data_IF_923208685725
#
_entry.id   IF_923208685725
#
_cell.length_a   1.000
_cell.length_b   1.000
_cell.length_c   1.000
_cell.angle_alpha   90.00
_cell.angle_beta   90.00
_cell.angle_gamma   90.00
#
_symmetry.space_group_name_H-M   'P 1'
#
loop_
_entity.id
_entity.type
_entity.pdbx_description
1 polymer ?
#
# COMPACT_ATOMS: atom_id res chain seq x y z
N UNK A 1 -14.24 -7.60 12.01
CA UNK A 1 -13.08 -7.41 13.49
C UNK A 1 -12.38 -6.63 13.50
N UNK A 2 -11.69 -6.55 13.09
CA UNK A 2 -10.31 -5.36 13.39
C UNK A 2 -11.11 -4.15 12.47
N UNK A 3 -11.81 -3.80 12.23
CA UNK A 3 -12.64 -2.60 11.60
C UNK A 3 -13.66 -2.13 12.73
N UNK A 4 -13.98 -3.21 13.30
CA UNK A 4 -14.89 -3.04 14.33
C UNK A 4 -14.01 -2.91 15.45
N UNK A 5 -13.05 -3.11 16.23
CA UNK A 5 -12.17 -2.91 17.19
C UNK A 5 -11.40 -1.29 17.35
N UNK A 6 -10.58 -0.78 15.76
CA UNK A 6 -9.73 -0.28 16.08
C UNK A 6 -10.87 1.61 15.29
N UNK A 7 -12.61 1.13 15.13
CA UNK A 7 -12.28 2.27 14.11
C UNK A 7 -11.92 2.21 12.69
N UNK A 8 -11.46 1.71 12.36
CA UNK A 8 -10.41 2.01 11.56
C UNK A 8 -11.92 1.68 9.75
N UNK A 9 -12.01 2.15 8.55
CA UNK A 9 -12.94 1.97 7.78
C UNK A 9 -12.70 0.49 7.68
N UNK A 10 -13.56 -0.56 6.86
CA UNK A 10 -12.95 -1.64 6.23
C UNK A 10 -12.78 -1.73 4.60
N UNK A 11 -12.73 -0.89 4.36
CA UNK A 11 -12.27 -0.40 2.80
C UNK A 11 -10.91 -0.31 2.67
N UNK A 12 -10.64 0.62 3.61
CA UNK A 12 -8.96 1.83 3.92
C UNK A 12 -8.67 0.24 4.47
N UNK A 13 -8.47 -1.09 5.00
CA UNK A 13 -8.34 -1.13 5.26
C UNK A 13 -8.27 -2.76 4.33
N UNK A 14 -8.81 -3.07 3.88
CA UNK A 14 -9.20 -4.29 2.93
C UNK A 14 -7.84 -3.80 1.39
N UNK A 15 -8.16 -2.00 1.02
CA UNK A 15 -6.71 -1.78 0.24
C UNK A 15 -5.79 -1.57 0.76
N UNK A 16 -5.36 -1.46 1.89
CA UNK A 16 -3.82 -1.71 2.39
C UNK A 16 -3.26 -2.84 2.46
N UNK A 17 -4.17 -4.44 3.11
CA UNK A 17 -4.29 -5.86 2.61
C UNK A 17 -4.21 -5.87 1.19
N UNK A 18 -4.79 -5.68 0.11
CA UNK A 18 -4.13 -5.57 -0.91
C UNK A 18 -2.51 -5.17 -1.51
N UNK A 19 -2.51 -3.94 -1.06
CA UNK A 19 -1.13 -3.23 -1.14
C UNK A 19 -0.12 -3.79 -0.71
N UNK A 20 0.03 -4.59 0.91
CA UNK A 20 1.20 -4.96 0.99
C UNK A 20 1.12 -7.04 1.33
N UNK A 21 -0.18 -6.96 0.53
CA UNK A 21 0.26 -8.64 -0.14
C UNK A 21 0.76 -8.28 -1.34
N UNK A 22 0.51 -7.65 -2.21
CA UNK A 22 1.24 -7.81 -3.49
C UNK A 22 2.81 -7.00 -3.56
N UNK A 23 3.29 -6.62 -2.48
CA UNK A 23 4.50 -6.64 -2.26
C UNK A 23 5.64 -7.32 -1.25
N UNK A 24 4.93 -8.27 -0.88
CA UNK A 24 5.18 -9.38 -0.13
C UNK A 24 4.71 -10.18 -0.81
N UNK A 25 4.32 -10.30 -2.17
CA UNK A 25 3.82 -11.56 -2.81
C UNK A 25 5.25 -12.29 -3.13
N UNK A 26 6.19 -11.79 -3.30
CA UNK A 26 7.13 -12.40 -4.47
C UNK A 26 6.85 -12.07 -5.85
N UNK A 27 6.01 -12.40 -6.69
CA UNK A 27 5.54 -11.98 -7.77
C UNK A 27 5.66 -10.65 -8.28
N UNK A 28 5.97 -10.86 -9.62
CA UNK A 28 5.57 -9.51 -10.21
C UNK A 28 4.45 -8.82 -10.76
N UNK A 29 4.85 -7.41 -10.31
CA UNK A 29 3.56 -6.58 -10.09
C UNK A 29 3.94 -5.67 -11.21
N UNK A 30 2.77 -5.04 -11.43
CA UNK A 30 2.01 -4.17 -12.71
C UNK A 30 2.11 -2.66 -11.97
N UNK A 31 3.51 -2.17 -12.35
CA UNK A 31 3.65 -1.25 -11.50
C UNK A 31 2.70 0.01 -11.79
N UNK A 32 2.43 0.20 -12.95
CA UNK A 32 1.01 0.97 -13.66
C UNK A 32 -0.30 1.06 -12.73
N UNK A 33 -0.84 -0.51 -12.87
CA UNK A 33 -2.27 -0.72 -12.23
C UNK A 33 -1.65 -0.80 -10.46
N UNK A 34 -0.50 -0.93 -10.18
CA UNK A 34 0.03 -0.48 -8.66
C UNK A 34 -0.17 0.95 -8.25
N UNK A 35 0.10 1.64 -9.07
CA UNK A 35 0.10 3.13 -9.05
C UNK A 35 -1.13 3.50 -9.11
N UNK A 36 -2.03 3.24 -9.66
CA UNK A 36 -3.67 3.74 -9.96
C UNK A 36 -4.03 3.29 -8.10
N UNK A 37 -3.91 1.87 -8.40
CA UNK A 37 -4.55 1.29 -7.25
C UNK A 37 -4.27 2.32 -5.73
N UNK A 38 -2.85 2.33 -5.36
CA UNK A 38 -2.18 2.81 -4.17
C UNK A 38 -2.69 4.58 -4.51
N UNK A 39 -2.52 5.11 -5.33
CA UNK A 39 -3.22 6.68 -5.81
C UNK A 39 -4.78 6.98 -5.59
N UNK A 40 -5.26 5.94 -5.43
CA UNK A 40 -6.89 5.65 -5.01
C UNK A 40 -6.96 5.45 -3.97
N UNK A 41 -5.99 4.69 -3.14
CA UNK A 41 -6.08 4.63 -1.81
C UNK A 41 -5.75 5.59 -0.57
N UNK A 42 -4.51 6.47 -1.11
CA UNK A 42 -4.78 8.08 -0.79
C UNK A 42 -5.38 8.95 -0.92
N UNK A 43 -6.10 8.92 -1.79
CA UNK A 43 -7.40 9.67 -1.84
C UNK A 43 -8.28 9.26 -1.27
N UNK A 44 -8.60 8.21 -0.82
CA UNK A 44 -9.90 7.30 0.13
C UNK A 44 -9.37 7.69 1.52
N UNK A 45 -7.62 7.61 2.12
CA UNK A 45 -7.04 7.86 3.53
C UNK A 45 -7.94 9.44 3.96
N UNK A 46 -7.15 10.34 2.74
CA UNK A 46 -7.18 11.38 2.47
C UNK A 46 -9.02 12.05 3.14
N UNK A 47 -9.58 11.48 2.76
CA UNK A 47 -10.81 11.38 2.68
C UNK A 47 -11.63 11.19 3.63
N UNK A 48 -11.02 10.16 4.42
CA UNK A 48 -11.66 9.73 5.56
C UNK A 48 -11.15 10.10 6.89
N UNK A 49 -9.42 10.51 7.02
CA UNK A 49 -8.50 10.73 7.74
C UNK A 49 -7.56 12.11 7.09
N UNK A 50 -8.44 13.36 7.08
CA UNK A 50 -8.26 14.55 6.47
C UNK A 50 -7.24 15.12 7.95
N UNK A 51 -7.63 14.96 9.30
CA UNK A 51 -7.02 15.51 10.57
C UNK A 51 -6.09 14.51 10.56
N UNK A 52 -5.71 13.65 10.27
CA UNK A 52 -4.41 12.65 10.64
C UNK A 52 -3.94 12.60 9.45
N UNK A 53 -2.43 13.23 9.78
CA UNK A 53 -0.76 13.43 8.68
C UNK A 53 -0.99 11.56 8.57
N UNK A 54 -0.68 11.56 7.20
CA UNK A 54 -0.49 10.00 6.81
C UNK A 54 0.73 9.90 7.25
N UNK A 55 1.35 8.63 8.00
CA UNK A 55 2.69 8.19 8.23
C UNK A 55 4.07 8.46 6.88
N UNK A 56 5.39 8.80 7.36
CA UNK A 56 5.86 8.48 6.44
C UNK A 56 5.99 7.62 5.51
N UNK A 57 6.24 6.11 6.17
CA UNK A 57 6.07 4.81 5.86
C UNK A 57 4.85 5.00 4.64
N UNK A 58 3.35 4.74 5.22
CA UNK A 58 2.36 4.75 4.72
C UNK A 58 2.61 5.61 3.15
N UNK A 59 2.91 6.95 3.37
CA UNK A 59 3.23 7.60 2.21
C UNK A 59 4.51 7.48 1.15
N UNK A 60 5.63 6.64 1.49
CA UNK A 60 6.61 6.35 1.04
C UNK A 60 5.95 4.64 0.19
N UNK A 61 4.91 4.08 0.73
CA UNK A 61 4.54 3.02 0.13
C UNK A 61 3.24 3.49 -1.58
N UNK A 62 1.96 4.30 -0.45
CA UNK A 62 1.15 5.10 -1.67
C UNK A 62 1.67 5.72 -2.85
N UNK A 63 2.81 6.85 -2.53
CA UNK A 63 3.19 7.58 -3.50
C UNK A 63 4.37 7.15 -4.40
N UNK A 64 4.89 6.51 -3.56
CA UNK A 64 6.61 6.11 -4.59
C UNK A 64 6.79 4.65 -4.56
N UNK A 65 5.68 3.60 -3.92
CA UNK A 65 5.66 1.95 -4.30
C UNK A 65 5.98 1.75 -5.62
N UNK A 66 5.39 2.24 -6.25
CA UNK A 66 5.40 1.91 -7.88
C UNK A 66 6.72 2.60 -8.77
N UNK A 67 7.08 3.40 -7.88
CA UNK A 67 8.49 3.75 -8.71
C UNK A 67 9.39 2.08 -7.92
N UNK A 68 9.75 2.41 -6.74
CA UNK A 68 10.23 0.70 -6.02
C UNK A 68 10.31 -0.53 -6.80
N UNK A 69 8.79 -0.48 -7.01
CA UNK A 69 8.45 -2.03 -8.52
C UNK A 69 8.99 -1.95 -9.31
N UNK A 70 8.84 -0.68 -10.48
CA UNK A 70 9.34 -0.70 -11.37
C UNK A 70 11.10 -0.35 -11.65
N UNK A 71 11.82 0.10 -10.26
CA UNK A 71 13.00 -0.15 -10.65
C UNK A 71 14.07 -1.01 -9.79
N UNK A 72 13.29 -1.63 -9.01
CA UNK A 72 13.99 -3.41 -8.55
C UNK A 72 14.32 -4.06 -8.86
N UNK A 73 15.70 -4.72 -8.87
CA UNK A 73 15.77 -5.42 -9.80
C UNK A 73 15.63 -6.84 -10.19
N UNK A 74 14.63 -7.23 -9.40
CA UNK A 74 13.58 -7.90 -8.63
C UNK A 74 12.73 -8.14 -8.07
N UNK A 75 11.32 -8.91 -8.20
CA UNK A 75 10.17 -8.66 -7.25
C UNK A 75 10.66 -7.97 -5.74
N UNK A 76 9.81 -7.10 -5.25
CA UNK A 76 10.37 -6.59 -3.80
C UNK A 76 9.87 -7.72 -2.20
N UNK A 77 9.12 -8.36 -3.10
CA UNK A 77 8.60 -9.60 -1.53
C UNK A 77 10.51 -10.32 -1.55
N UNK A 78 11.07 -10.61 -2.58
CA UNK A 78 12.46 -11.34 -2.42
C UNK A 78 13.57 -10.54 -1.66
N UNK A 79 13.29 -9.46 -1.77
CA UNK A 79 13.91 -8.70 -0.46
C UNK A 79 13.77 -8.52 0.50
N UNK A 80 12.36 -8.73 1.02
CA UNK A 80 11.99 -8.60 2.41
C UNK A 80 13.05 -9.41 3.73
N UNK A 81 13.04 -9.03 4.72
CA UNK A 81 13.60 -9.02 5.73
C UNK A 81 13.17 -10.68 6.30
N UNK A 82 11.61 -11.10 6.14
CA UNK A 82 11.43 -12.32 6.13
C UNK A 82 11.61 -13.35 5.39
N UNK A 83 13.18 -13.13 4.13
CA UNK A 83 14.00 -14.07 3.54
C UNK A 83 14.72 -14.45 3.44
#
# INVERSE_FOLDING_TARGET
MVSEITGVDVTLLNRFSVILTAMSSGAEINHERFDKYAKETAKLYVKLYDCYRMPPSIHKILMHGSLVIRYALVPIGQLSEQA
#
